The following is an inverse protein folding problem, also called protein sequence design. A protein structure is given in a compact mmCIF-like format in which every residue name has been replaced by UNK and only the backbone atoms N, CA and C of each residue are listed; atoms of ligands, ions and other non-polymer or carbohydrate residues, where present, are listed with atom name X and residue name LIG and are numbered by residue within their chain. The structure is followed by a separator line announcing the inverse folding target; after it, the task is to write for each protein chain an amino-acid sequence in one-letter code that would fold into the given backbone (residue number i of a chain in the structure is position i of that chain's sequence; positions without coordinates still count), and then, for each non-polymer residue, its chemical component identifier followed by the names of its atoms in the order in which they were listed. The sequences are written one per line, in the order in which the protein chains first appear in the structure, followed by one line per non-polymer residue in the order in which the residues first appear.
data_IF_034275631353
#
_entry.id   IF_034275631353
#
_cell.length_a   1.000
_cell.length_b   1.000
_cell.length_c   1.000
_cell.angle_alpha   90.00
_cell.angle_beta   90.00
_cell.angle_gamma   90.00
#
_symmetry.space_group_name_H-M   'P 1'
#
loop_
_entity.id
_entity.type
_entity.pdbx_description
1 polymer ?
#
# COMPACT_ATOMS: atom_id res chain seq x y z
N UNK A 1 -0.02 -23.23 57.94
CA UNK A 1 0.09 -22.16 59.43
C UNK A 1 0.05 -22.84 60.50
N UNK A 2 1.33 -23.10 60.77
CA UNK A 2 1.78 -23.61 62.45
C UNK A 2 3.03 -23.34 62.78
N UNK A 3 2.81 -22.25 63.70
CA UNK A 3 3.61 -21.68 64.71
C UNK A 3 4.63 -22.81 65.23
N UNK A 4 6.47 -23.12 65.56
CA UNK A 4 7.28 -21.73 66.45
C UNK A 4 8.53 -22.25 66.43
N UNK A 5 9.22 -20.95 66.13
CA UNK A 5 10.63 -20.78 66.58
C UNK A 5 11.26 -22.09 67.36
N UNK A 6 12.72 -22.13 67.31
CA UNK A 6 13.97 -21.85 68.24
C UNK A 6 15.29 -21.82 66.90
N UNK A 7 15.63 -20.37 67.73
CA UNK A 7 16.86 -19.90 67.66
C UNK A 7 17.55 -19.82 69.00
N UNK A 8 18.92 -20.37 69.56
CA UNK A 8 20.00 -19.52 69.89
C UNK A 8 21.22 -19.48 68.34
N UNK A 9 21.79 -18.39 68.50
CA UNK A 9 22.99 -17.54 69.17
C UNK A 9 23.88 -18.21 69.03
N UNK A 10 24.90 -17.84 67.95
CA UNK A 10 26.51 -17.24 68.47
C UNK A 10 27.35 -18.18 69.08
N UNK A 11 28.78 -17.72 68.81
CA UNK A 11 29.85 -17.39 67.69
C UNK A 11 31.06 -17.63 67.72
N UNK A 12 31.55 -17.19 66.62
CA UNK A 12 33.06 -17.06 66.88
C UNK A 12 33.98 -18.29 66.73
N UNK A 13 34.30 -18.41 65.77
CA UNK A 13 36.73 -17.75 65.67
C UNK A 13 37.27 -18.44 64.42
N UNK A 14 37.86 -17.08 64.26
CA UNK A 14 38.56 -16.98 63.26
C UNK A 14 40.04 -17.98 63.43
N UNK A 15 40.77 -18.11 62.23
CA UNK A 15 41.93 -18.61 62.56
C UNK A 15 42.30 -19.21 60.98
N UNK A 16 43.20 -18.75 60.45
CA UNK A 16 43.92 -19.17 59.17
C UNK A 16 44.74 -20.33 58.82
N UNK A 17 44.28 -21.00 57.78
CA UNK A 17 45.50 -22.40 57.64
C UNK A 17 45.81 -22.28 56.07
N UNK A 18 46.86 -21.40 55.56
CA UNK A 18 47.26 -21.67 53.78
C UNK A 18 48.04 -22.76 54.29
N UNK A 19 47.63 -24.18 53.12
CA UNK A 19 48.74 -24.64 52.33
C UNK A 19 48.63 -25.46 51.48
N UNK A 20 48.76 -24.67 50.04
CA UNK A 20 49.35 -25.18 48.89
C UNK A 20 49.16 -26.47 48.46
N UNK A 21 48.48 -26.27 46.77
CA UNK A 21 48.18 -27.45 45.54
C UNK A 21 48.72 -28.31 45.90
N UNK A 22 48.08 -29.61 44.88
CA UNK A 22 48.47 -29.42 43.19
C UNK A 22 47.22 -30.03 42.53
N UNK A 23 47.43 -29.10 41.09
CA UNK A 23 47.26 -29.94 39.99
C UNK A 23 46.16 -30.58 39.99
N UNK A 24 45.50 -30.44 38.67
CA UNK A 24 44.27 -31.48 37.57
C UNK A 24 43.69 -30.95 36.73
N UNK A 25 43.38 -31.19 35.70
CA UNK A 25 43.93 -30.70 34.17
C UNK A 25 42.53 -30.70 33.48
N UNK A 26 42.69 -29.55 32.45
CA UNK A 26 42.02 -29.56 30.90
C UNK A 26 40.59 -30.27 30.84
N UNK A 27 39.86 -28.78 30.84
CA UNK A 27 38.40 -29.01 29.97
C UNK A 27 38.25 -27.00 29.55
N UNK A 28 38.57 -27.01 28.42
CA UNK A 28 37.90 -26.77 27.20
C UNK A 28 37.32 -25.67 27.68
N UNK A 29 37.45 -24.27 26.80
CA UNK A 29 36.62 -23.53 25.67
C UNK A 29 37.16 -21.80 26.31
N UNK A 30 37.89 -21.51 24.93
CA UNK A 30 38.09 -20.04 24.67
C UNK A 30 36.79 -19.56 24.04
N UNK A 31 36.19 -18.58 25.20
CA UNK A 31 35.22 -17.66 24.82
C UNK A 31 36.58 -16.74 24.03
N UNK A 32 36.80 -16.38 22.86
CA UNK A 32 37.07 -15.03 22.35
C UNK A 32 35.72 -14.53 22.36
N UNK A 33 35.79 -12.91 23.27
CA UNK A 33 34.38 -11.79 22.59
C UNK A 33 34.95 -11.17 21.26
N UNK A 34 34.25 -11.33 20.49
CA UNK A 34 33.43 -11.48 19.42
C UNK A 34 32.48 -10.36 19.46
N UNK A 35 32.78 -8.69 19.60
CA UNK A 35 31.76 -7.95 19.33
C UNK A 35 31.26 -8.18 18.07
N UNK A 36 30.22 -8.49 17.87
CA UNK A 36 29.51 -8.23 16.54
C UNK A 36 29.12 -6.99 16.63
N UNK A 37 29.43 -6.07 15.61
CA UNK A 37 29.25 -4.41 15.55
C UNK A 37 27.44 -5.30 14.47
N UNK A 38 26.50 -4.40 14.41
CA UNK A 38 25.49 -4.57 13.14
C UNK A 38 26.08 -4.79 11.75
N UNK A 39 26.32 -5.97 11.35
CA UNK A 39 26.43 -6.01 10.15
C UNK A 39 25.33 -4.81 9.17
N UNK A 40 25.50 -3.38 9.09
CA UNK A 40 25.08 -2.82 8.40
C UNK A 40 24.85 -3.27 6.77
N UNK A 41 23.93 -3.93 6.82
CA UNK A 41 23.52 -4.81 5.25
C UNK A 41 23.56 -3.67 4.42
N UNK A 42 24.69 -3.64 3.90
CA UNK A 42 24.57 -2.57 2.62
C UNK A 42 23.53 -3.56 1.42
N UNK A 43 22.54 -2.69 1.58
CA UNK A 43 21.55 -3.16 0.48
C UNK A 43 22.23 -2.44 -0.82
N UNK A 44 23.32 -3.77 -1.67
CA UNK A 44 23.89 -3.70 -2.63
C UNK A 44 22.97 -3.07 -3.70
N UNK A 45 23.20 -1.31 -3.87
CA UNK A 45 22.53 -1.16 -5.03
C UNK A 45 22.24 -1.85 -6.02
N UNK A 46 20.77 -1.80 -6.92
CA UNK A 46 20.17 -1.85 -7.97
C UNK A 46 20.23 -1.23 -8.71
N UNK A 47 22.04 -1.36 -9.54
CA UNK A 47 22.20 -0.33 -10.40
C UNK A 47 21.23 -0.84 -11.36
N UNK A 48 20.87 -0.27 -12.17
CA UNK A 48 20.12 -0.12 -13.96
C UNK A 48 19.35 -1.22 -14.07
N UNK A 49 17.79 -1.30 -13.58
CA UNK A 49 17.04 -1.95 -14.15
C UNK A 49 16.11 -1.36 -14.53
N UNK A 50 16.37 -0.07 -15.26
CA UNK A 50 15.65 0.89 -16.26
C UNK A 50 14.79 1.61 -15.18
N UNK A 51 14.84 1.59 -14.17
CA UNK A 51 14.38 2.34 -13.07
C UNK A 51 15.18 3.39 -12.23
N UNK A 52 14.04 4.62 -12.33
CA UNK A 52 14.75 5.29 -11.00
C UNK A 52 13.99 5.86 -9.95
N UNK A 53 14.37 6.08 -8.86
CA UNK A 53 13.18 6.35 -7.39
C UNK A 53 12.13 7.43 -7.26
N UNK A 54 11.29 7.18 -6.90
CA UNK A 54 9.91 8.29 -7.29
C UNK A 54 10.44 9.42 -6.49
N UNK A 55 10.75 10.91 -7.16
CA UNK A 55 11.35 11.74 -6.13
C UNK A 55 9.79 12.61 -6.14
N UNK A 56 8.63 12.86 -6.76
CA UNK A 56 7.70 13.43 -5.93
C UNK A 56 6.62 12.92 -6.31
N UNK A 57 5.01 13.08 -5.46
CA UNK A 57 3.91 12.28 -5.60
C UNK A 57 3.02 13.55 -5.39
N UNK A 58 2.08 13.01 -6.17
CA UNK A 58 -0.14 14.24 -5.53
C UNK A 58 -0.35 12.93 -4.62
N UNK A 59 -0.99 13.58 -3.74
CA UNK A 59 -2.30 13.06 -2.91
C UNK A 59 -2.98 13.61 -3.54
N UNK A 60 -3.88 12.56 -3.38
CA UNK A 60 -6.14 12.95 -4.16
C UNK A 60 -6.51 13.04 -3.03
N UNK A 61 -6.36 12.64 -2.05
CA UNK A 61 -7.16 12.86 -0.66
C UNK A 61 -6.84 13.04 0.75
N UNK A 62 -7.10 13.28 1.33
CA UNK A 62 -7.01 13.16 3.05
C UNK A 62 -5.08 13.24 3.12
N UNK A 63 -4.55 14.66 2.80
CA UNK A 63 -3.43 14.81 3.26
C UNK A 63 -2.84 14.68 4.28
N UNK A 64 -3.43 14.43 5.61
CA UNK A 64 -3.20 14.67 7.18
C UNK A 64 -2.96 13.28 7.25
N UNK A 65 -3.48 12.53 6.62
CA UNK A 65 -3.28 10.74 6.79
C UNK A 65 -2.03 10.52 6.59
N UNK A 66 -1.77 11.53 5.05
CA UNK A 66 -0.39 10.84 4.70
C UNK A 66 1.05 11.51 5.44
N UNK A 67 2.13 10.66 5.35
CA UNK A 67 3.40 11.78 5.96
C UNK A 67 4.76 11.06 5.32
N UNK A 68 5.09 11.88 4.34
CA UNK A 68 6.33 11.58 3.25
C UNK A 68 7.52 11.95 3.94
N UNK A 69 8.21 11.15 4.83
CA UNK A 69 9.28 10.76 5.24
C UNK A 69 10.85 11.01 4.17
N UNK A 70 10.72 12.27 3.63
CA UNK A 70 11.63 12.42 2.41
C UNK A 70 12.90 12.02 2.74
N UNK A 71 13.82 12.83 4.16
CA UNK A 71 15.09 12.20 4.80
C UNK A 71 15.11 10.84 4.73
N UNK A 72 14.20 9.87 5.17
CA UNK A 72 14.28 8.17 5.07
C UNK A 72 13.64 7.95 3.76
N UNK A 73 13.71 8.80 2.87
CA UNK A 73 12.91 8.17 1.50
C UNK A 73 11.54 6.85 1.78
N UNK A 74 10.82 7.62 2.39
CA UNK A 74 9.61 6.54 3.21
C UNK A 74 8.13 7.45 2.97
N UNK A 75 6.99 7.05 2.37
CA UNK A 75 5.80 7.21 2.62
C UNK A 75 4.82 6.56 3.57
N UNK A 76 4.08 7.20 4.12
CA UNK A 76 3.53 6.41 5.45
C UNK A 76 1.99 6.55 5.02
N UNK A 77 0.97 5.49 4.78
CA UNK A 77 -0.75 6.18 4.33
C UNK A 77 -0.82 5.68 5.91
N UNK A 78 -2.02 6.56 6.60
CA UNK A 78 -2.27 6.12 7.90
C UNK A 78 -4.03 5.90 7.47
N UNK A 79 -4.58 4.55 8.11
CA UNK A 79 -6.04 4.58 7.85
C UNK A 79 -6.38 5.23 10.02
N UNK A 80 -7.36 5.85 9.63
CA UNK A 80 -7.98 6.06 11.32
C UNK A 80 -9.37 6.52 11.11
N UNK A 81 -10.05 7.17 12.05
CA UNK A 81 -11.25 8.11 12.30
C UNK A 81 -11.56 8.72 10.65
N UNK A 82 -10.66 9.54 10.03
CA UNK A 82 -10.23 10.01 9.24
C UNK A 82 -10.47 9.69 8.02
N UNK A 83 -10.53 8.08 7.91
CA UNK A 83 -10.34 7.34 6.21
C UNK A 83 -8.78 7.40 6.52
N UNK A 84 -8.26 7.04 5.02
CA UNK A 84 -6.54 6.63 4.71
C UNK A 84 -6.59 8.22 3.79
N UNK A 85 -5.56 7.44 2.79
CA UNK A 85 -5.23 8.90 1.96
C UNK A 85 -4.64 7.81 0.22
N UNK A 86 -4.84 8.31 -0.07
CA UNK A 86 -3.95 8.19 -1.70
C UNK A 86 -3.19 8.60 -2.22
N UNK A 87 -1.94 8.30 -2.46
CA UNK A 87 -0.69 8.91 -3.05
C UNK A 87 -0.53 8.31 -4.60
N UNK A 88 0.08 9.07 -5.36
CA UNK A 88 0.69 8.91 -6.42
C UNK A 88 1.59 9.71 -7.04
N UNK A 89 1.83 8.87 -8.79
CA UNK A 89 2.87 9.47 -9.11
C UNK A 89 2.47 10.87 -10.10
N UNK A 90 3.58 11.59 -10.68
CA UNK A 90 2.75 12.72 -11.59
C UNK A 90 2.70 12.66 -12.61
N UNK A 91 3.55 11.46 -13.09
CA UNK A 91 3.22 10.88 -14.55
C UNK A 91 2.94 9.85 -14.74
N UNK A 92 1.90 9.81 -15.85
CA UNK A 92 1.38 8.22 -16.49
C UNK A 92 2.71 7.55 -17.10
N UNK A 93 3.07 6.10 -17.13
CA UNK A 93 3.89 5.57 -17.38
C UNK A 93 3.43 4.85 -18.59
N UNK A 94 4.04 4.03 -19.14
CA UNK A 94 3.32 3.30 -20.46
C UNK A 94 4.18 2.39 -20.06
N UNK A 95 3.50 1.06 -20.97
CA UNK A 95 4.00 -0.30 -20.76
C UNK A 95 5.59 -0.78 -21.18
N UNK A 96 6.44 -1.27 -21.05
CA UNK A 96 8.11 -1.78 -21.43
C UNK A 96 8.66 -1.75 -20.03
N UNK A 97 8.26 -1.08 -18.87
CA UNK A 97 8.93 -0.77 -17.48
C UNK A 97 8.64 -1.72 -16.52
N UNK A 98 8.84 -1.36 -15.70
CA UNK A 98 8.63 -1.95 -13.90
C UNK A 98 8.13 -0.88 -12.88
N UNK A 99 7.47 -0.81 -12.04
CA UNK A 99 7.38 -0.24 -10.92
C UNK A 99 7.23 -0.83 -9.47
N UNK A 100 8.09 -0.51 -8.79
CA UNK A 100 8.16 -1.10 -7.39
C UNK A 100 8.46 -0.61 -6.11
N UNK A 101 8.15 -0.99 -5.20
CA UNK A 101 8.31 -0.70 -3.88
C UNK A 101 8.14 -1.86 -2.76
N UNK A 102 9.06 -1.25 -1.94
CA UNK A 102 9.15 -1.88 -0.63
C UNK A 102 7.98 -1.39 0.61
N UNK A 103 7.03 -2.74 0.84
CA UNK A 103 5.81 -2.31 1.40
C UNK A 103 5.98 -2.74 2.86
N UNK A 104 5.73 -2.92 3.93
CA UNK A 104 5.52 -2.71 5.46
C UNK A 104 3.96 -2.86 5.82
N UNK A 105 2.83 -3.61 5.37
CA UNK A 105 1.73 -3.57 6.11
C UNK A 105 1.33 -3.30 7.07
N UNK A 106 0.05 -2.72 7.68
CA UNK A 106 0.10 -2.76 8.92
C UNK A 106 0.05 -3.29 9.82
N UNK A 107 0.65 -3.23 11.33
CA UNK A 107 -0.06 -4.30 12.60
C UNK A 107 -0.93 -4.17 12.94
N UNK A 108 -1.26 -5.09 14.16
CA UNK A 108 -2.67 -5.46 14.35
C UNK A 108 -3.76 -6.17 13.75
N UNK A 109 -4.65 -6.59 13.86
CA UNK A 109 -6.05 -6.78 13.61
C UNK A 109 -6.57 -5.77 12.14
N UNK A 110 -5.64 -6.03 11.45
CA UNK A 110 -6.32 -5.17 9.79
C UNK A 110 -7.44 -5.88 8.94
N UNK A 111 -8.31 -6.58 9.75
CA UNK A 111 -9.68 -7.19 8.88
C UNK A 111 -10.13 -5.49 8.30
N UNK A 112 -10.58 -5.85 7.24
CA UNK A 112 -11.90 -5.14 6.41
C UNK A 112 -10.81 -4.14 5.40
N UNK A 113 -9.53 -3.71 6.00
CA UNK A 113 -8.92 -2.84 5.13
C UNK A 113 -8.27 -3.29 3.89
N UNK A 114 -7.74 -2.51 2.86
CA UNK A 114 -7.15 -2.49 1.94
C UNK A 114 -5.94 -1.70 1.64
N UNK A 115 -5.18 -2.46 1.37
CA UNK A 115 -3.46 -1.54 1.42
C UNK A 115 -3.31 -2.40 -0.05
N UNK A 116 -2.67 -1.13 -0.91
CA UNK A 116 -2.27 -1.59 -2.51
C UNK A 116 -1.06 -1.38 -2.23
N UNK A 117 -0.56 -1.45 -4.12
CA UNK A 117 0.18 -0.55 -5.06
C UNK A 117 -0.34 -1.13 -6.49
N UNK A 118 -0.75 -0.30 -7.16
CA UNK A 118 -1.14 -0.47 -8.23
C UNK A 118 -0.76 0.44 -9.44
N UNK A 119 -1.23 0.15 -10.46
CA UNK A 119 -0.85 1.05 -11.63
C UNK A 119 -2.48 1.64 -12.22
N UNK A 120 -2.97 2.35 -12.27
CA UNK A 120 -4.29 2.41 -13.08
C UNK A 120 -4.45 3.67 -13.77
N UNK A 121 -4.45 3.73 -15.37
CA UNK A 121 -4.57 4.71 -16.42
C UNK A 121 -5.08 6.04 -15.85
N UNK A 122 -6.81 5.49 -15.21
CA UNK A 122 -6.85 7.10 -14.33
C UNK A 122 -7.98 6.57 -13.25
N UNK A 123 -7.52 6.40 -11.83
CA UNK A 123 -8.99 5.96 -11.01
C UNK A 123 -9.86 6.41 -10.80
N UNK A 124 -10.85 6.13 -10.69
CA UNK A 124 -12.63 5.90 -10.70
C UNK A 124 -13.03 6.09 -12.42
N UNK A 125 -12.17 5.93 -13.20
CA UNK A 125 -12.34 6.00 -14.80
C UNK A 125 -13.43 4.55 -14.83
N UNK A 126 -14.46 4.42 -15.74
CA UNK A 126 -15.07 3.56 -15.69
C UNK A 126 -14.63 2.50 -17.00
N UNK A 127 -13.38 3.07 -17.64
CA UNK A 127 -12.76 2.21 -18.50
C UNK A 127 -11.31 2.03 -18.63
N UNK A 128 -11.19 2.04 -17.25
CA UNK A 128 -9.38 1.99 -17.06
C UNK A 128 -9.07 0.83 -16.95
N UNK A 129 -7.47 1.44 -17.56
CA UNK A 129 -6.75 -0.08 -17.53
C UNK A 129 -6.06 -0.23 -15.85
N UNK A 130 -5.71 -0.99 -15.32
CA UNK A 130 -5.70 -0.92 -14.36
C UNK A 130 -4.71 -2.28 -14.26
N UNK A 131 -3.53 -2.62 -12.91
CA UNK A 131 -2.54 -3.33 -12.93
C UNK A 131 -2.22 -4.03 -11.41
N UNK A 132 -2.54 -4.91 -10.63
CA UNK A 132 -2.97 -4.48 -9.05
C UNK A 132 -1.76 -5.68 -8.29
N UNK A 133 -1.73 -4.71 -7.01
CA UNK A 133 -1.49 -5.76 -5.73
C UNK A 133 -2.60 -5.17 -4.79
N UNK A 134 -3.19 -6.22 -4.46
CA UNK A 134 -3.83 -5.76 -3.25
C UNK A 134 -3.69 -6.98 -1.84
N UNK A 135 -3.49 -6.11 -0.50
CA UNK A 135 -3.64 -7.10 0.63
C UNK A 135 -4.42 -6.79 1.34
N UNK A 136 -5.04 -8.18 1.46
CA UNK A 136 -6.76 -8.44 2.06
C UNK A 136 -6.75 -8.92 3.51
N UNK A 137 -7.40 -7.53 4.58
CA UNK A 137 -7.04 -7.34 5.76
C UNK A 137 -7.20 -8.35 6.88
N UNK A 138 -8.01 -8.91 6.13
CA UNK A 138 -8.70 -9.99 7.12
C UNK A 138 -7.11 -11.32 7.23
N UNK A 139 -6.28 -11.46 6.34
CA UNK A 139 -5.01 -12.28 6.10
C UNK A 139 -4.32 -11.63 5.79
N UNK A 140 -3.15 -11.19 6.82
CA UNK A 140 -1.78 -10.36 6.46
C UNK A 140 -0.77 -11.46 5.79
N UNK A 141 -1.36 -12.25 5.42
CA UNK A 141 -0.74 -13.58 3.97
C UNK A 141 -1.14 -13.52 2.69
N UNK A 142 -2.33 -12.51 2.84
CA UNK A 142 -3.17 -12.75 1.42
C UNK A 142 -2.70 -11.65 0.78
N UNK A 143 -2.77 -11.81 -0.17
CA UNK A 143 -2.02 -11.00 -1.45
C UNK A 143 -2.93 -11.01 -3.01
N UNK A 144 -3.96 -10.47 -3.39
CA UNK A 144 -4.85 -10.30 -4.30
C UNK A 144 -3.71 -9.78 -5.56
N UNK A 145 -3.32 -10.22 -6.92
CA UNK A 145 -3.09 -9.71 -7.82
C UNK A 145 -4.36 -9.79 -8.77
N UNK A 146 -4.85 -8.82 -9.70
CA UNK A 146 -5.84 -8.58 -10.95
C UNK A 146 -5.01 -7.37 -11.73
N UNK A 147 -5.83 -7.41 -12.83
CA UNK A 147 -5.70 -6.50 -14.02
C UNK A 147 -6.81 -6.37 -14.73
N UNK A 148 -7.43 -5.38 -15.11
CA UNK A 148 -8.16 -4.13 -16.18
C UNK A 148 -7.69 -3.63 -17.15
N UNK A 149 -8.99 -4.13 -18.25
CA UNK A 149 -8.80 -3.51 -19.65
C UNK A 149 -9.84 -2.74 -19.68
N UNK A 150 -9.69 -1.49 -20.05
CA UNK A 150 -11.36 -0.43 -20.52
C UNK A 150 -12.18 -1.05 -19.20
N UNK A 151 -11.85 -0.94 -18.04
CA UNK A 151 -13.13 -1.00 -17.20
C UNK A 151 -13.04 -2.53 -17.09
N UNK A 152 -13.16 -3.62 -17.52
CA UNK A 152 -13.20 -5.16 -17.70
C UNK A 152 -12.07 -5.68 -16.97
N UNK A 153 -12.22 -5.89 -15.18
CA UNK A 153 -11.49 -7.06 -14.45
C UNK A 153 -12.16 -8.36 -14.65
N UNK A 154 -11.99 -8.57 -13.32
CA UNK A 154 -12.20 -10.52 -13.36
C UNK A 154 -11.20 -11.46 -13.30
N UNK A 155 -10.04 -10.72 -13.14
CA UNK A 155 -8.78 -11.79 -13.27
C UNK A 155 -8.16 -11.76 -11.86
N UNK A 156 -8.85 -11.97 -10.94
CA UNK A 156 -8.50 -12.36 -9.23
C UNK A 156 -7.31 -13.48 -9.52
N UNK A 157 -6.40 -13.53 -8.99
CA UNK A 157 -5.59 -13.96 -8.18
C UNK A 157 -4.99 -14.03 -6.64
N UNK A 158 -5.41 -14.81 -5.85
CA UNK A 158 -5.25 -14.89 -4.85
C UNK A 158 -3.50 -15.80 -4.60
N UNK A 159 -2.86 -15.21 -3.37
CA UNK A 159 -1.58 -15.64 -3.40
C UNK A 159 -0.91 -15.85 -1.95
N UNK A 160 -0.76 -16.47 -1.30
CA UNK A 160 -0.26 -16.94 0.01
C UNK A 160 0.94 -16.88 0.43
N UNK A 161 1.53 -15.83 0.92
CA UNK A 161 2.85 -15.00 1.31
C UNK A 161 3.45 -15.95 1.81
N UNK A 162 4.48 -16.00 1.65
CA UNK A 162 5.82 -17.12 3.01
C UNK A 162 5.74 -15.99 4.11
N UNK A 163 5.56 -15.02 4.05
CA UNK A 163 5.72 -14.29 5.36
C UNK A 163 4.23 -13.42 5.70
N UNK A 164 4.55 -12.59 7.29
CA UNK A 164 2.81 -12.02 7.33
C UNK A 164 3.85 -10.84 7.20
N UNK A 165 2.94 -9.70 5.94
CA UNK A 165 3.57 -8.75 5.56
C UNK A 165 3.78 -7.29 6.21
N UNK A 166 3.33 -8.09 7.70
CA UNK A 166 3.47 -6.59 8.43
C UNK A 166 4.72 -6.72 9.36
N UNK A 167 5.01 -7.84 9.63
CA UNK A 167 6.80 -8.56 10.00
C UNK A 167 7.48 -7.23 9.53
N UNK A 168 7.98 -6.80 8.18
CA UNK A 168 8.83 -6.15 7.68
C UNK A 168 8.45 -5.91 6.53
N UNK A 169 9.65 -5.40 6.00
CA UNK A 169 9.62 -4.54 4.26
C UNK A 169 9.94 -5.72 3.54
N UNK A 170 8.71 -5.96 2.58
CA UNK A 170 9.26 -6.89 1.29
C UNK A 170 8.92 -6.00 0.27
N UNK A 171 9.91 -6.36 -1.22
CA UNK A 171 9.57 -5.82 -2.53
C UNK A 171 8.65 -6.18 -2.99
N UNK A 172 7.62 -5.57 -3.89
CA UNK A 172 6.97 -6.04 -4.70
C UNK A 172 6.88 -4.90 -6.05
N UNK A 173 7.01 -5.72 -7.02
CA UNK A 173 6.97 -5.19 -8.15
C UNK A 173 6.17 -6.11 -9.64
N UNK A 174 5.96 -4.69 -10.20
CA UNK A 174 4.49 -5.08 -11.34
C UNK A 174 5.92 -4.40 -12.74
N UNK A 175 5.81 -5.73 -13.35
CA UNK A 175 6.54 -5.55 -14.49
C UNK A 175 5.69 -5.55 -15.72
N UNK A 176 5.21 -4.40 -16.29
CA UNK A 176 4.15 -4.58 -17.19
C UNK A 176 4.75 -4.03 -18.76
N UNK A 177 4.89 -5.49 -19.66
CA UNK A 177 5.25 -5.38 -20.82
C UNK A 177 4.01 -5.37 -22.01
N UNK A 178 4.84 -4.70 -23.31
CA UNK A 178 3.45 -5.81 -24.29
C UNK A 178 3.10 -6.87 -24.68
N UNK A 179 4.24 -7.92 -24.00
CA UNK A 179 3.70 -9.27 -24.34
C UNK A 179 3.68 -10.42 -23.13
N UNK A 180 3.87 -9.14 -21.96
CA UNK A 180 3.33 -9.73 -20.51
C UNK A 180 3.45 -9.24 -19.34
N UNK A 181 2.24 -9.46 -18.31
CA UNK A 181 2.84 -8.89 -16.62
C UNK A 181 3.29 -9.79 -16.20
N UNK A 182 4.25 -8.98 -15.07
CA UNK A 182 4.97 -10.27 -14.02
C UNK A 182 4.56 -9.50 -12.95
N UNK A 183 3.97 -10.33 -11.93
CA UNK A 183 3.72 -9.64 -10.39
C UNK A 183 4.92 -10.60 -9.86
N UNK A 184 5.70 -9.81 -9.37
CA UNK A 184 7.06 -9.96 -8.11
C UNK A 184 6.96 -9.65 -6.87
N UNK A 185 7.30 -10.67 -5.69
CA UNK A 185 7.69 -10.58 -4.62
C UNK A 185 8.94 -10.82 -4.28
N UNK A 186 9.58 -10.21 -3.43
CA UNK A 186 11.12 -10.21 -3.15
C UNK A 186 11.62 -10.71 -4.61
N UNK A 187 12.20 -11.79 -4.19
CA UNK A 187 13.03 -12.44 -5.72
C UNK A 187 12.01 -12.83 -6.85
N UNK A 188 10.83 -13.53 -6.20
CA UNK A 188 10.17 -14.35 -6.70
C UNK A 188 9.32 -13.93 -8.12
N UNK A 189 9.11 -14.96 -8.84
CA UNK A 189 7.71 -14.23 -9.53
C UNK A 189 6.40 -15.09 -9.18
N UNK A 190 5.73 -14.27 -8.41
CA UNK A 190 4.24 -15.39 -7.76
C UNK A 190 3.13 -15.20 -9.02
N UNK A 191 3.33 -14.30 -10.34
CA UNK A 191 2.23 -14.29 -11.33
C UNK A 191 2.94 -14.19 -12.81
N UNK A 192 2.82 -14.66 -13.68
CA UNK A 192 2.99 -14.30 -14.93
C UNK A 192 1.43 -14.31 -15.74
N UNK A 193 1.32 -13.75 -16.32
CA UNK A 193 0.45 -13.05 -17.55
C UNK A 193 0.64 -13.05 -18.65
N UNK A 194 0.68 -13.90 -19.71
CA UNK A 194 1.07 -13.69 -21.38
C UNK A 194 -0.44 -13.11 -22.04
N UNK A 195 0.29 -12.71 -22.90
CA UNK A 195 -0.33 -11.27 -24.06
C UNK A 195 -1.14 -13.07 -24.99
N UNK A 196 -2.17 -13.28 -24.90
CA UNK A 196 -2.87 -14.12 -25.68
C UNK A 196 -2.56 -13.65 -27.61
N UNK A 197 -2.47 -14.68 -28.48
CA UNK A 197 -1.96 -14.38 -29.84
C UNK A 197 -3.38 -13.09 -30.49
N UNK A 198 -2.98 -12.22 -31.00
CA UNK A 198 -4.14 -11.31 -31.76
C UNK A 198 -4.50 -9.90 -30.99
N UNK A 199 -5.20 -9.09 -31.09
CA UNK A 199 -5.75 -7.56 -30.39
C UNK A 199 -6.88 -8.05 -29.18
N UNK A 200 -5.74 -9.15 -28.21
CA UNK A 200 -6.87 -9.74 -26.82
C UNK A 200 -6.86 -8.40 -26.05
N UNK A 201 -7.49 -8.38 -25.08
CA UNK A 201 -7.72 -7.62 -24.14
C UNK A 201 -6.42 -7.49 -23.55
N UNK A 202 -5.36 -6.45 -23.53
CA UNK A 202 -4.42 -6.42 -22.48
C UNK A 202 -4.38 -4.92 -22.19
N UNK A 203 -3.76 -4.07 -20.75
CA UNK A 203 -3.74 -2.94 -20.56
C UNK A 203 -2.44 -2.23 -21.48
N UNK A 204 -2.71 -1.38 -22.22
CA UNK A 204 -1.86 -0.45 -22.85
C UNK A 204 -1.65 0.95 -23.16
N UNK A 205 -3.36 1.76 -21.98
CA UNK A 205 -2.77 3.16 -21.70
C UNK A 205 -1.67 3.50 -20.82
N UNK A 206 -1.82 4.72 -20.90
CA UNK A 206 -0.56 5.32 -19.64
C UNK A 206 -1.27 5.42 -18.56
N UNK A 207 0.04 4.60 -17.53
CA UNK A 207 -1.01 4.74 -15.96
C UNK A 207 0.11 5.30 -14.99
N UNK A 208 -0.73 6.32 -14.24
CA UNK A 208 -0.21 6.12 -12.98
C UNK A 208 0.75 5.29 -12.18
N UNK A 209 0.87 5.11 -11.17
CA UNK A 209 1.85 4.73 -9.76
C UNK A 209 0.14 5.23 -8.89
N UNK A 210 -0.41 3.98 -8.48
CA UNK A 210 -0.87 4.62 -6.77
C UNK A 210 -0.83 3.85 -6.21
N UNK A 211 -0.75 4.04 -4.48
CA UNK A 211 -1.17 3.21 -3.62
C UNK A 211 -2.18 3.72 -2.75
N UNK A 212 -3.32 3.06 -1.72
CA UNK A 212 -3.92 3.41 -1.01
C UNK A 212 -4.01 2.85 0.38
N UNK A 213 -4.52 3.07 1.31
CA UNK A 213 -5.31 2.36 2.09
C UNK A 213 -6.88 2.85 2.10
N UNK A 214 -7.68 2.16 2.44
CA UNK A 214 -9.05 1.88 2.56
C UNK A 214 -9.65 0.55 3.21
N UNK A 215 -11.25 1.28 3.96
CA UNK A 215 -12.12 0.24 4.56
C UNK A 215 -13.09 -0.35 3.22
N UNK A 216 -12.39 -1.77 2.73
CA UNK A 216 -13.07 -2.39 1.65
C UNK A 216 -14.08 -3.45 2.40
N UNK A 217 -14.39 -3.10 4.12
CA UNK A 217 -15.47 -4.44 4.41
C UNK A 217 -16.78 -4.59 4.00
N UNK A 218 -17.34 -3.24 3.34
CA UNK A 218 -18.50 -3.00 2.41
C UNK A 218 -18.70 -4.31 1.07
N UNK A 219 -17.65 -4.46 0.64
CA UNK A 219 -17.24 -5.37 -0.54
C UNK A 219 -17.69 -6.69 0.01
N UNK A 220 -18.67 -7.39 -1.16
CA UNK A 220 -19.05 -8.55 -1.11
C UNK A 220 -19.15 -9.01 0.47
N UNK A 221 -20.41 -8.00 0.88
CA UNK A 221 -20.64 -8.39 2.75
C UNK A 221 -19.48 -8.14 3.82
N UNK A 222 -18.58 -7.79 3.40
CA UNK A 222 -17.03 -8.29 4.03
C UNK A 222 -16.33 -9.78 3.80
N UNK A 223 -16.88 -10.38 2.97
CA UNK A 223 -16.02 -11.35 2.55
C UNK A 223 -15.06 -11.48 1.70
N UNK A 224 -14.54 -10.12 1.29
CA UNK A 224 -13.32 -10.01 0.54
C UNK A 224 -11.81 -9.82 1.28
N UNK A 225 -12.64 -8.44 2.24
CA UNK A 225 -11.72 -7.78 3.27
C UNK A 225 -11.26 -8.44 4.69
N UNK A 226 -12.63 -9.08 4.83
CA UNK A 226 -13.09 -8.95 6.27
C UNK A 226 -14.24 -8.03 6.70
N UNK A 227 -14.38 -7.99 8.23
CA UNK A 227 -15.23 -7.20 8.85
C UNK A 227 -14.45 -5.82 9.67
N UNK A 228 -14.25 -4.75 9.33
CA UNK A 228 -13.63 -3.96 10.01
C UNK A 228 -14.29 -3.84 11.55
N UNK A 229 -13.12 -4.16 12.29
CA UNK A 229 -13.16 -3.66 13.50
C UNK A 229 -12.28 -2.47 14.27
N UNK A 230 -11.81 -1.80 13.94
CA UNK A 230 -11.22 -0.74 13.83
C UNK A 230 -10.63 -0.69 15.34
N UNK A 231 -9.63 -1.86 15.77
CA UNK A 231 -9.63 -1.56 17.36
C UNK A 231 -7.69 -1.43 17.36
N UNK A 232 -7.21 -1.25 16.22
CA UNK A 232 -6.13 -0.95 16.62
C UNK A 232 -5.22 -0.09 16.04
N UNK A 233 -6.22 0.73 15.16
CA UNK A 233 -6.00 2.01 14.98
C UNK A 233 -4.92 2.98 15.44
N UNK A 234 -4.21 3.82 15.00
CA UNK A 234 -3.92 4.02 13.69
C UNK A 234 -3.15 3.10 13.02
N UNK A 235 -3.60 2.45 11.70
CA UNK A 235 -2.63 1.53 10.92
C UNK A 235 -2.27 2.15 10.25
N UNK A 236 -0.46 1.80 10.10
CA UNK A 236 0.07 2.50 9.14
C UNK A 236 0.75 1.55 8.00
N UNK A 237 0.43 1.30 6.90
CA UNK A 237 1.26 1.10 5.90
C UNK A 237 1.92 1.81 5.62
N UNK A 238 3.32 1.61 5.14
CA UNK A 238 4.64 1.91 5.12
C UNK A 238 5.28 1.70 3.96
N UNK A 239 5.75 2.27 2.67
CA UNK A 239 6.45 2.15 1.34
C UNK A 239 7.37 3.08 1.22
N UNK A 240 8.92 2.41 0.80
CA UNK A 240 9.88 2.70 0.52
C UNK A 240 10.71 2.20 -0.54
N UNK A 241 11.54 2.82 -0.91
CA UNK A 241 12.36 2.65 -2.28
C UNK A 241 11.04 2.45 -3.49
N UNK A 242 10.55 3.51 -3.41
CA UNK A 242 9.59 3.51 -4.79
C UNK A 242 10.30 3.47 -6.16
N UNK A 243 10.36 2.49 -7.16
CA UNK A 243 10.95 2.79 -8.45
C UNK A 243 10.03 3.04 -9.48
N UNK A 244 10.47 4.03 -10.64
CA UNK A 244 9.44 3.85 -11.47
C UNK A 244 10.05 4.06 -12.87
N UNK A 245 9.76 3.64 -14.03
CA UNK A 245 10.52 3.23 -14.93
C UNK A 245 11.30 5.19 -15.78
N UNK A 246 12.49 4.97 -15.94
CA UNK A 246 13.40 6.36 -16.34
C UNK A 246 12.81 6.67 -17.25
N UNK A 247 12.04 5.83 -19.04
CA UNK A 247 11.99 6.49 -19.74
C UNK A 247 10.98 6.51 -20.79
N UNK A 248 9.57 6.46 -19.82
CA UNK A 248 8.43 5.28 -20.17
C UNK A 248 7.44 6.84 -20.08
N UNK A 249 7.39 7.82 -19.66
CA UNK A 249 6.24 9.01 -19.29
C UNK A 249 5.66 10.08 -20.21
N UNK A 250 4.35 10.03 -20.08
CA UNK A 250 3.71 11.06 -20.84
C UNK A 250 4.09 12.52 -19.98
N UNK A 251 4.28 13.40 -20.38
CA UNK A 251 4.33 14.88 -19.92
C UNK A 251 2.28 15.15 -20.69
N UNK A 252 2.04 15.68 -19.75
CA UNK A 252 0.83 16.39 -19.67
C UNK A 252 0.84 17.58 -20.05
N UNK A 253 0.62 18.00 -21.35
CA UNK A 253 0.30 19.72 -21.94
C UNK A 253 -0.65 20.15 -20.48
N UNK A 254 -0.26 20.99 -19.95
CA UNK A 254 -1.48 21.70 -19.14
C UNK A 254 -2.11 22.52 -20.12
N UNK A 255 -3.16 22.14 -19.89
CA UNK A 255 -4.76 22.92 -20.68
C UNK A 255 -4.32 24.55 -20.00
N UNK A 256 -4.11 25.21 -20.87
CA UNK A 256 -3.80 26.64 -20.68
C UNK A 256 -5.29 27.44 -20.91
N UNK A 257 -5.84 27.73 -19.00
CA UNK A 257 -6.70 28.18 -19.24
C UNK A 257 -7.01 29.49 -20.63
N UNK A 258 -7.97 29.31 -21.23
CA UNK A 258 -8.52 30.03 -21.85
C UNK A 258 -9.22 30.97 -21.13
N UNK A 259 -9.25 32.35 -20.50
CA UNK A 259 -9.57 33.36 -19.56
C UNK A 259 -9.47 34.32 -19.85
N UNK A 260 -10.62 35.38 -20.57
CA UNK A 260 -10.35 36.92 -20.63
C UNK A 260 -10.18 37.36 -22.07
N UNK A 261 -10.75 37.54 -23.13
CA UNK A 261 -11.00 38.65 -23.76
C UNK A 261 -12.49 39.30 -24.25
N UNK A 262 -13.01 40.59 -23.35
CA UNK A 262 -13.85 41.48 -22.75
C UNK A 262 -13.75 41.56 -24.91
N UNK A 263 -15.08 41.75 -24.95
CA UNK A 263 -15.99 43.11 -26.13
C UNK A 263 -17.23 43.10 -25.41
N UNK A 264 -17.64 44.26 -24.57
CA UNK A 264 -19.27 44.68 -24.79
C UNK A 264 -19.53 45.09 -25.78
N UNK A 265 -20.56 45.31 -26.14
CA UNK A 265 -21.48 46.21 -26.15
C UNK A 265 -23.25 45.82 -25.99
N UNK A 266 -23.85 47.12 -26.20
CA UNK A 266 -25.49 46.92 -26.10
C UNK A 266 -25.86 46.65 -26.92
N UNK A 267 -27.61 45.88 -26.67
CA UNK A 267 -28.42 46.62 -27.64
C UNK A 267 -29.61 45.79 -27.44
N UNK A 268 -30.22 46.13 -27.48
CA UNK A 268 -32.39 45.88 -27.74
C UNK A 268 -32.79 44.50 -27.03
N UNK A 269 -34.00 44.63 -26.56
CA UNK A 269 -35.20 44.01 -26.68
C UNK A 269 -35.80 44.85 -26.54
N UNK A 270 -37.41 44.95 -27.74
CA UNK A 270 -38.23 43.88 -26.93
C UNK A 270 -39.29 42.85 -27.61
N UNK A 271 -39.68 41.91 -26.76
CA UNK A 271 -41.16 41.67 -26.48
C UNK A 271 -42.14 40.71 -27.31
N UNK A 272 -42.85 39.70 -26.81
CA UNK A 272 -43.72 39.00 -27.37
C UNK A 272 -44.10 37.84 -27.07
N UNK A 273 -44.89 37.81 -25.88
CA UNK A 273 -45.94 36.84 -25.91
C UNK A 273 -46.19 35.45 -26.51
N UNK A 274 -47.02 34.29 -25.93
CA UNK A 274 -48.28 33.51 -26.31
C UNK A 274 -47.45 31.79 -26.79
N UNK A 275 -47.55 30.85 -26.33
CA UNK A 275 -48.95 30.56 -25.28
C UNK A 275 -49.05 29.09 -25.07
N UNK A 276 -49.23 27.99 -24.07
CA UNK A 276 -49.76 26.49 -23.75
C UNK A 276 -49.24 25.38 -24.68
N UNK A 277 -49.30 24.10 -23.86
CA UNK A 277 -49.79 22.88 -24.03
C UNK A 277 -50.03 22.53 -23.00
N UNK A 278 -51.21 21.71 -22.61
CA UNK A 278 -50.79 20.59 -21.62
C UNK A 278 -51.07 19.51 -21.83
N UNK A 279 -50.61 18.42 -21.21
CA UNK A 279 -50.94 17.06 -20.76
C UNK A 279 -50.47 16.53 -19.66
N UNK A 280 -50.89 16.58 -18.05
CA UNK A 280 -51.98 15.21 -17.82
C UNK A 280 -51.04 14.37 -17.35
N UNK A 281 -50.97 14.13 -15.94
CA UNK A 281 -51.22 13.15 -15.28
C UNK A 281 -51.14 11.73 -15.11
N UNK A 282 -50.67 10.82 -14.31
CA UNK A 282 -51.30 9.64 -13.31
C UNK A 282 -50.85 9.84 -12.26
N UNK A 283 -51.45 9.71 -11.24
CA UNK A 283 -51.49 9.96 -10.01
C UNK A 283 -51.18 8.29 -8.99
N UNK A 284 -50.39 8.05 -8.33
CA UNK A 284 -50.97 7.34 -7.10
C UNK A 284 -50.80 7.34 -5.78
N UNK A 285 -51.57 7.21 -4.79
CA UNK A 285 -51.90 8.00 -3.60
C UNK A 285 -51.66 7.14 -2.30
N UNK A 286 -51.83 7.97 -1.41
CA UNK A 286 -51.56 7.12 -0.19
C UNK A 286 -51.56 8.46 1.04
N UNK A 287 -52.26 8.50 1.93
CA UNK A 287 -52.64 9.07 3.63
C UNK A 287 -53.27 10.81 3.65
N UNK A 288 -54.11 10.92 4.82
CA UNK A 288 -54.68 10.39 6.00
C UNK A 288 -55.75 10.68 6.18
N UNK A 289 -56.71 9.97 6.68
CA UNK A 289 -57.86 10.65 7.56
C UNK A 289 -57.09 10.99 9.21
N UNK A 290 -57.12 12.25 9.53
CA UNK A 290 -57.89 12.78 10.52
C UNK A 290 -57.72 14.29 10.94
#
# INVERSE_FOLDING_TARGET
MWTEMHVPTAAAVAGPALLQNPTCPIQLLCALLSIMAPECDSAAAAADDGTEPLARIAVDYTPEALHHARAAGEIHVTYDHRGGARWRSLRRYLPGGAVAAAIRAPAGDTAGLNYNLYLSSLEGSADMDEIDFEFLGHDKRALQTNFHVSGAGGREMLHRLPFDASDGFHRYAIAWGAEAIEWRVDSEVVRREERGPGPGPWPEKPMFLYASVWDASGVDEGRWTGRYHGRDAPYICSYRDVRVPVSLSVEEEDAEEEEGRDHANAGDAPDATATTCSAAVVAAAGADEE
#
